data_IF_962884359401
#
_entry.id   IF_962884359401
#
_cell.length_a   1.000
_cell.length_b   1.000
_cell.length_c   1.000
_cell.angle_alpha   90.00
_cell.angle_beta   90.00
_cell.angle_gamma   90.00
#
_symmetry.space_group_name_H-M   'P 1'
#
loop_
_entity.id
_entity.type
_entity.pdbx_description
1 polymer ?
#
# COMPACT_ATOMS: atom_id res chain seq x y z
N UNK A 1 -14.23 -40.03 -39.94
CA UNK A 1 -13.46 -38.93 -40.56
C UNK A 1 -12.90 -38.64 -38.87
N UNK A 2 -11.28 -38.96 -39.22
CA UNK A 2 -10.46 -39.00 -37.68
C UNK A 2 -10.10 -37.40 -37.73
N UNK A 3 -10.03 -36.84 -36.45
CA UNK A 3 -9.06 -36.64 -35.91
C UNK A 3 -9.07 -36.04 -34.42
N UNK A 4 -7.93 -36.62 -33.19
CA UNK A 4 -7.75 -36.70 -32.06
C UNK A 4 -6.59 -35.65 -31.62
N UNK A 5 -7.14 -34.73 -30.95
CA UNK A 5 -5.60 -33.74 -30.50
C UNK A 5 -6.43 -33.13 -28.77
N UNK A 6 -6.06 -33.78 -28.37
CA UNK A 6 -5.25 -33.28 -26.70
C UNK A 6 -5.42 -32.10 -26.18
N UNK A 7 -5.76 -32.44 -24.90
CA UNK A 7 -5.35 -31.75 -23.93
C UNK A 7 -3.72 -30.96 -23.92
N UNK A 8 -3.78 -29.45 -23.18
CA UNK A 8 -3.06 -29.43 -22.40
C UNK A 8 -3.36 -28.03 -21.73
N UNK A 9 -3.17 -28.76 -20.62
CA UNK A 9 -3.05 -27.70 -18.85
C UNK A 9 -2.01 -26.89 -19.75
N UNK A 10 -1.84 -25.30 -19.27
CA UNK A 10 -0.67 -24.68 -19.16
C UNK A 10 -0.90 -24.25 -17.22
N UNK A 11 0.25 -25.12 -17.04
CA UNK A 11 1.14 -24.46 -15.84
C UNK A 11 1.93 -24.05 -16.24
N UNK A 12 2.21 -22.66 -16.06
CA UNK A 12 3.61 -21.64 -15.43
C UNK A 12 3.56 -21.43 -14.54
N UNK A 13 4.10 -22.10 -13.46
CA UNK A 13 4.53 -21.66 -12.48
C UNK A 13 5.42 -20.89 -13.13
N UNK A 14 6.00 -19.42 -13.10
CA UNK A 14 7.45 -18.83 -12.66
C UNK A 14 8.11 -18.88 -11.09
N UNK A 15 8.37 -19.81 -11.67
CA UNK A 15 9.70 -20.76 -10.78
C UNK A 15 11.28 -19.66 -11.01
N UNK A 16 11.14 -18.46 -10.67
CA UNK A 16 12.38 -18.23 -10.17
C UNK A 16 12.64 -17.46 -9.18
N UNK A 17 12.70 -17.64 -7.75
CA UNK A 17 12.68 -16.42 -6.96
C UNK A 17 14.64 -17.26 -6.80
N UNK A 18 15.47 -16.45 -6.45
CA UNK A 18 16.86 -16.68 -6.03
C UNK A 18 17.05 -17.70 -4.58
N UNK A 19 17.15 -18.73 -4.57
CA UNK A 19 18.19 -19.54 -3.65
C UNK A 19 19.03 -18.93 -3.24
N UNK A 20 19.02 -18.56 -1.79
CA UNK A 20 20.20 -18.25 -1.12
C UNK A 20 20.92 -19.57 -0.20
N UNK A 21 22.12 -19.95 -0.48
CA UNK A 21 22.69 -20.90 0.51
C UNK A 21 23.20 -20.03 2.25
N UNK A 22 22.01 -20.41 2.59
CA UNK A 22 22.54 -20.72 4.57
C UNK A 22 20.62 -20.20 5.07
N UNK A 23 20.00 -21.17 4.95
CA UNK A 23 19.09 -20.99 6.52
C UNK A 23 18.57 -20.37 7.40
N UNK A 24 18.23 -19.05 6.92
CA UNK A 24 17.24 -18.51 7.69
C UNK A 24 16.52 -17.69 6.18
N UNK A 25 15.09 -18.13 6.34
CA UNK A 25 14.20 -17.55 5.51
C UNK A 25 13.99 -16.35 6.50
N UNK A 26 14.32 -15.01 6.03
CA UNK A 26 13.60 -13.50 6.47
C UNK A 26 12.36 -14.01 5.87
N UNK A 27 11.27 -14.11 7.07
CA UNK A 27 9.65 -14.17 6.80
C UNK A 27 9.32 -12.73 6.38
N UNK A 28 9.29 -12.62 5.18
CA UNK A 28 8.68 -11.24 4.49
C UNK A 28 7.23 -11.16 5.51
N UNK A 29 7.29 -10.48 5.91
CA UNK A 29 5.60 -10.31 6.64
C UNK A 29 4.94 -8.88 6.04
N UNK A 30 3.80 -9.53 5.82
CA UNK A 30 3.12 -8.54 5.20
C UNK A 30 2.43 -7.39 6.02
N UNK A 31 2.52 -5.76 5.66
CA UNK A 31 2.04 -5.20 7.00
C UNK A 31 0.84 -4.77 6.17
N UNK A 32 -0.28 -4.91 7.00
CA UNK A 32 -1.69 -4.52 6.91
C UNK A 32 -2.01 -2.76 7.58
N UNK A 33 -2.33 -1.99 7.10
CA UNK A 33 -3.10 -1.15 7.83
C UNK A 33 -4.64 -1.27 6.90
N UNK A 34 -5.58 -0.42 7.97
CA UNK A 34 -6.56 0.01 8.00
C UNK A 34 -7.08 1.52 8.14
N UNK A 35 -7.48 1.96 7.09
CA UNK A 35 -7.05 3.81 7.46
C UNK A 35 -9.21 4.10 7.51
N UNK A 36 -9.06 4.92 8.32
CA UNK A 36 -10.28 5.62 8.39
C UNK A 36 -10.75 6.95 7.99
N UNK A 37 -11.04 7.52 6.58
CA UNK A 37 -11.41 9.10 6.22
C UNK A 37 -12.04 9.96 6.84
N UNK A 38 -12.41 9.49 8.39
CA UNK A 38 -13.10 10.57 9.12
C UNK A 38 -14.30 10.54 9.04
N UNK A 39 -14.36 12.05 8.58
CA UNK A 39 -16.26 12.23 8.53
C UNK A 39 -16.57 11.50 7.35
N UNK A 40 -16.09 11.96 6.01
CA UNK A 40 -16.20 11.36 4.94
C UNK A 40 -16.93 9.76 5.23
N UNK A 41 -16.36 9.07 5.99
CA UNK A 41 -16.75 7.42 6.59
C UNK A 41 -16.20 6.38 5.28
N UNK A 42 -15.50 6.59 4.78
CA UNK A 42 -14.90 5.83 3.73
C UNK A 42 -13.89 5.22 4.47
N UNK A 43 -13.85 3.66 4.55
CA UNK A 43 -12.69 3.08 4.89
C UNK A 43 -11.77 2.89 3.76
N UNK A 44 -10.66 1.98 4.36
CA UNK A 44 -9.43 1.53 3.01
C UNK A 44 -8.49 0.17 3.52
N UNK A 45 -8.00 -0.71 3.49
CA UNK A 45 -7.12 -1.35 3.35
C UNK A 45 -5.97 -0.87 2.83
N UNK A 46 -4.71 -1.34 3.29
CA UNK A 46 -3.48 -1.43 2.85
C UNK A 46 -2.80 -2.23 2.93
N UNK A 47 -2.01 -3.43 1.85
CA UNK A 47 -1.45 -4.24 1.87
C UNK A 47 0.36 -3.89 1.49
N UNK A 48 1.35 -4.05 2.31
CA UNK A 48 2.46 -3.41 2.24
C UNK A 48 3.54 -4.57 2.07
N UNK A 49 3.60 -5.04 0.98
CA UNK A 49 5.03 -6.54 0.80
C UNK A 49 6.80 -5.98 0.73
N UNK A 50 7.19 -6.11 1.53
CA UNK A 50 8.53 -6.10 1.32
C UNK A 50 8.99 -7.07 -0.12
N UNK A 51 9.43 -6.34 -1.26
CA UNK A 51 9.93 -7.37 -2.49
C UNK A 51 10.95 -7.70 -2.28
N UNK A 52 12.26 -6.48 -2.30
CA UNK A 52 13.47 -6.38 -2.22
C UNK A 52 13.87 -5.34 -0.97
N UNK A 53 15.08 -5.30 -0.30
CA UNK A 53 15.99 -4.63 0.68
C UNK A 53 15.51 -3.16 -0.11
N UNK A 54 15.03 -2.78 -0.63
CA UNK A 54 14.68 -1.38 -1.15
C UNK A 54 13.28 -0.94 -1.77
N UNK A 55 12.54 -2.18 -2.14
CA UNK A 55 11.29 -2.34 -3.29
C UNK A 55 10.40 -2.72 -2.62
N UNK A 56 9.01 -2.31 -2.13
CA UNK A 56 8.08 -2.53 -1.22
C UNK A 56 6.50 -2.89 -2.85
N UNK A 57 5.84 -4.07 -2.74
CA UNK A 57 4.70 -4.03 -2.98
C UNK A 57 3.44 -3.38 -2.83
N UNK A 58 2.53 -3.04 -3.04
CA UNK A 58 1.63 -2.03 -2.43
C UNK A 58 -0.09 -2.75 -3.17
N UNK A 59 -0.88 -3.38 -2.51
CA UNK A 59 -2.31 -3.01 -2.81
C UNK A 59 -3.67 -2.29 -1.70
N UNK A 60 -3.88 -1.52 -2.54
CA UNK A 60 -5.44 -0.68 -2.02
C UNK A 60 -6.49 -1.56 -2.16
N UNK A 61 -7.83 -1.63 -1.12
CA UNK A 61 -8.00 -2.47 -1.61
C UNK A 61 -9.70 -2.30 -0.29
N UNK A 62 -10.93 -2.88 -0.38
CA UNK A 62 -11.90 -2.50 0.63
C UNK A 62 -12.21 -0.81 0.73
N UNK A 63 -12.35 -0.33 0.23
CA UNK A 63 -12.80 1.32 0.01
C UNK A 63 -14.36 1.99 -1.15
N UNK A 64 -15.46 2.46 -0.96
CA UNK A 64 -16.17 2.55 -1.22
C UNK A 64 -16.14 4.15 -1.87
N UNK A 65 -15.29 4.65 -1.24
CA UNK A 65 -14.66 5.99 -2.28
C UNK A 65 -13.92 5.74 -3.67
N UNK A 66 -14.65 6.51 -4.76
CA UNK A 66 -14.34 6.40 -6.19
C UNK A 66 -12.51 6.92 -6.04
N UNK A 67 -12.48 8.03 -5.66
CA UNK A 67 -11.02 8.81 -5.80
C UNK A 67 -9.81 7.50 -5.64
N UNK A 68 -9.99 7.02 -3.94
CA UNK A 68 -9.33 6.08 -3.51
C UNK A 68 -9.22 4.58 -4.60
N UNK A 69 -10.34 4.31 -4.93
CA UNK A 69 -10.44 2.99 -6.12
C UNK A 69 -9.90 3.33 -7.07
N UNK A 70 -9.32 4.66 -7.79
CA UNK A 70 -8.84 5.53 -9.47
C UNK A 70 -7.31 5.23 -8.42
N UNK A 71 -7.31 5.69 -6.95
CA UNK A 71 -5.49 5.69 -6.82
C UNK A 71 -5.09 4.56 -6.47
N UNK A 72 -5.87 3.66 -6.15
CA UNK A 72 -5.40 1.69 -5.88
C UNK A 72 -5.12 1.47 -7.40
N UNK A 73 -5.44 2.02 -8.53
CA UNK A 73 -5.17 1.51 -10.38
C UNK A 73 -4.22 2.09 -10.50
N UNK A 74 -3.38 2.90 -9.71
CA UNK A 74 -2.02 4.22 -9.92
C UNK A 74 -0.81 3.81 -9.15
N UNK A 75 -1.12 2.85 -8.18
CA UNK A 75 0.28 2.96 -6.99
C UNK A 75 0.09 1.07 -6.90
N UNK A 76 1.24 0.85 -7.82
CA UNK A 76 1.62 -1.01 -7.32
C UNK A 76 2.70 -1.07 -6.44
N UNK A 77 3.36 -0.63 -6.52
CA UNK A 77 5.18 -0.18 -5.46
C UNK A 77 5.96 0.74 -5.04
N UNK A 78 6.90 0.73 -4.58
CA UNK A 78 7.60 2.24 -4.29
C UNK A 78 8.75 1.50 -4.22
N UNK A 79 10.19 2.52 -4.19
CA UNK A 79 11.13 2.30 -3.30
C UNK A 79 11.24 3.10 -2.47
N UNK A 80 12.14 2.71 -1.94
CA UNK A 80 12.95 3.45 -0.43
C UNK A 80 13.18 4.77 -0.71
N UNK A 81 13.45 5.16 -1.87
CA UNK A 81 14.16 6.56 -2.41
C UNK A 81 12.78 7.13 -2.54
N UNK A 82 11.52 6.71 -3.00
CA UNK A 82 9.98 7.23 -3.58
C UNK A 82 9.06 7.62 -2.31
N UNK A 83 9.45 6.86 -1.08
CA UNK A 83 8.44 6.87 -0.11
C UNK A 83 9.07 8.04 0.83
N UNK A 84 10.62 8.64 0.90
CA UNK A 84 10.85 9.64 1.58
C UNK A 84 11.36 11.05 0.44
N UNK A 85 10.62 10.84 -1.01
CA UNK A 85 10.95 11.97 -1.84
C UNK A 85 9.16 12.86 -0.88
N UNK A 86 10.04 14.38 -1.70
CA UNK A 86 9.30 15.54 -0.92
C UNK A 86 7.67 15.33 -1.78
N UNK A 87 7.19 15.97 -1.14
CA UNK A 87 5.65 15.80 -1.67
C UNK A 87 5.42 16.06 -2.97
N UNK A 88 5.39 17.22 -3.36
CA UNK A 88 5.57 17.57 -4.71
C UNK A 88 5.84 16.72 -6.24
N UNK A 89 6.59 16.03 -5.38
CA UNK A 89 7.33 14.82 -6.58
C UNK A 89 7.34 12.99 -6.39
N UNK A 90 6.47 13.44 -4.94
CA UNK A 90 6.09 12.11 -4.31
C UNK A 90 5.11 11.14 -4.87
N UNK A 91 5.45 10.47 -5.87
CA UNK A 91 4.39 9.13 -6.35
C UNK A 91 3.17 9.16 -5.62
N UNK A 92 2.97 8.58 -4.79
CA UNK A 92 2.23 8.54 -3.73
C UNK A 92 0.92 10.12 -3.99
N UNK A 93 1.48 11.15 -3.85
CA UNK A 93 1.04 12.12 -3.54
C UNK A 93 0.81 12.82 -5.30
N UNK A 94 1.60 12.24 -6.05
CA UNK A 94 0.97 12.40 -7.13
C UNK A 94 -0.21 11.84 -8.06
N UNK A 95 -0.31 10.74 -7.40
CA UNK A 95 -1.38 9.76 -7.80
C UNK A 95 -2.49 10.06 -7.13
N UNK A 96 -2.07 10.41 -6.02
CA UNK A 96 -3.29 11.08 -5.44
C UNK A 96 -3.71 12.11 -5.51
N UNK A 97 -3.12 13.05 -6.28
CA UNK A 97 -3.67 14.05 -7.13
C UNK A 97 -3.93 13.94 -8.50
N UNK A 98 -3.72 13.08 -9.13
CA UNK A 98 -4.36 12.22 -10.68
C UNK A 98 -5.74 11.43 -10.02
N UNK A 99 -6.08 11.25 -8.75
CA UNK A 99 -7.09 10.87 -8.81
C UNK A 99 -8.44 11.48 -8.36
N UNK A 100 -7.71 12.81 -7.95
CA UNK A 100 -8.35 13.84 -7.47
C UNK A 100 -8.71 13.60 -5.82
N UNK A 101 -7.83 13.03 -5.19
CA UNK A 101 -8.52 12.91 -3.38
C UNK A 101 -8.57 14.91 -2.93
N UNK A 102 -9.12 14.28 -2.03
CA UNK A 102 -9.35 15.41 -0.69
C UNK A 102 -7.69 15.34 -0.29
N UNK A 103 -7.12 16.66 -0.60
CA UNK A 103 -6.06 16.86 0.16
C UNK A 103 -5.39 16.17 1.25
N UNK A 104 -6.70 16.25 2.45
CA UNK A 104 -6.14 15.80 3.80
C UNK A 104 -6.48 14.92 4.42
N UNK A 105 -6.95 13.67 3.00
CA UNK A 105 -7.33 11.98 2.91
C UNK A 105 -6.42 11.70 3.54
N UNK A 106 -6.52 11.33 4.86
CA UNK A 106 -5.45 10.17 5.71
C UNK A 106 -4.51 9.02 5.16
N UNK A 107 -5.96 8.98 3.60
CA UNK A 107 -5.16 7.40 3.21
C UNK A 107 -3.82 7.79 2.27
N UNK A 108 -3.36 8.77 1.34
CA UNK A 108 -2.15 8.64 0.66
C UNK A 108 -1.18 8.74 1.94
N UNK A 109 -1.27 9.38 3.27
CA UNK A 109 -0.10 8.91 4.09
C UNK A 109 -0.27 7.67 4.50
N UNK A 110 -1.41 6.62 5.06
CA UNK A 110 -1.46 5.77 5.29
C UNK A 110 -0.47 4.55 4.64
N UNK A 111 -0.45 5.16 3.17
CA UNK A 111 -0.12 4.47 2.08
C UNK A 111 1.52 4.04 2.41
N UNK A 112 2.31 5.27 2.43
CA UNK A 112 3.26 5.63 2.89
C UNK A 112 4.07 4.78 3.92
N UNK A 113 3.05 5.40 5.13
CA UNK A 113 3.10 4.83 6.83
C UNK A 113 3.32 2.90 6.62
N UNK A 114 2.21 2.66 5.54
CA UNK A 114 2.27 0.73 5.74
C UNK A 114 3.48 0.23 4.43
N UNK A 115 3.83 1.20 3.71
CA UNK A 115 5.56 0.88 3.11
C UNK A 115 6.45 1.53 3.95
N UNK A 116 6.96 2.20 4.83
CA UNK A 116 7.83 2.56 5.63
C UNK A 116 8.04 1.18 6.96
N UNK A 117 6.87 0.78 7.52
CA UNK A 117 6.87 -0.38 8.53
C UNK A 117 7.42 -1.66 7.54
N UNK A 118 6.38 -2.04 6.21
CA UNK A 118 7.07 -3.09 5.38
C UNK A 118 8.71 -3.10 4.77
N UNK A 119 9.07 -1.94 4.63
CA UNK A 119 10.55 -1.98 4.36
C UNK A 119 11.75 -1.76 6.17
N UNK A 120 11.33 -1.66 6.72
CA UNK A 120 11.58 -1.86 8.44
C UNK A 120 12.08 -0.67 8.78
N UNK A 121 11.71 0.40 7.60
CA UNK A 121 12.19 1.90 8.36
C UNK A 121 11.08 2.51 9.38
N UNK A 122 9.81 1.87 9.83
CA UNK A 122 9.81 2.24 10.94
C UNK A 122 8.69 1.08 11.64
N UNK A 123 8.59 1.48 12.85
CA UNK A 123 7.97 0.46 13.91
C UNK A 123 6.03 0.70 13.72
N UNK A 124 5.52 -0.59 13.60
CA UNK A 124 4.10 -0.54 13.69
C UNK A 124 3.42 0.14 14.69
N UNK A 125 3.29 1.51 14.59
CA UNK A 125 2.06 2.03 15.67
C UNK A 125 0.99 2.97 15.13
N UNK A 126 -0.06 2.71 15.75
CA UNK A 126 -1.70 3.58 15.50
C UNK A 126 -1.15 5.54 14.89
N UNK A 127 -1.68 5.93 13.62
CA UNK A 127 -1.43 7.21 13.95
C UNK A 127 -2.89 7.99 13.40
N UNK A 128 -3.52 8.77 14.45
CA UNK A 128 -4.84 9.76 14.67
C UNK A 128 -4.72 11.00 14.60
N UNK A 129 -5.68 11.50 14.14
CA UNK A 129 -6.19 12.96 14.39
C UNK A 129 -7.34 13.13 15.29
N UNK A 130 -7.19 13.29 16.68
CA UNK A 130 -7.85 13.94 17.17
C UNK A 130 -7.72 14.95 17.83
N UNK A 131 -9.48 15.37 17.47
CA UNK A 131 -10.07 16.96 17.83
C UNK A 131 -10.55 17.32 19.60
N UNK A 132 -9.89 17.66 19.85
CA UNK A 132 -10.10 18.36 21.44
C UNK A 132 -10.43 20.01 21.48
N UNK A 133 -11.12 20.06 22.49
CA UNK A 133 -11.17 22.10 22.69
C UNK A 133 -10.17 22.28 22.86
N UNK A 134 -10.35 23.69 22.22
CA UNK A 134 -9.38 24.98 22.55
C UNK A 134 -9.08 25.10 24.81
N UNK A 135 -8.08 25.39 24.98
CA UNK A 135 -8.30 25.24 26.22
C UNK A 135 -8.58 26.74 26.92
N UNK A 136 -9.83 26.34 27.84
CA UNK A 136 -9.85 27.98 27.80
C UNK A 136 -11.70 28.32 27.48
N UNK A 137 -12.37 26.93 26.90
CA UNK A 137 -13.55 27.18 26.41
C UNK A 137 -14.48 25.72 26.89
N UNK A 138 -15.16 26.30 28.39
CA UNK A 138 -16.09 25.73 28.78
C UNK A 138 -17.39 25.34 27.83
N UNK A 139 -17.42 24.20 27.48
CA UNK A 139 -18.60 24.15 26.82
C UNK A 139 -20.35 24.01 27.70
#
# INVERSE_FOLDING_TARGET
>A
MHNKTRNMAIKSEDKNLPKTKNGAAVRASDTCASVNAGICGFACRIKARKIDKITVGLEISESECQQIQQFSELLSKLTLKEIFAPVTRNPVYLAAEQAGCHPSCPVPAGVLKAAEVALEMAIPRDASIRFEPCKGEEV
#
